data_IF_921876046055
#
_entry.id   IF_921876046055
#
_cell.length_a   1.000
_cell.length_b   1.000
_cell.length_c   1.000
_cell.angle_alpha   90.00
_cell.angle_beta   90.00
_cell.angle_gamma   90.00
#
_symmetry.space_group_name_H-M   'P 1'
#
loop_
_entity.id
_entity.type
_entity.pdbx_description
1 polymer ?
#
# COMPACT_ATOMS: atom_id res chain seq x y z
N UNK A 1 15.64 -7.24 0.80
CA UNK A 1 16.58 -6.63 1.67
C UNK A 1 17.78 -7.16 2.03
N UNK A 2 18.02 -7.98 2.40
CA UNK A 2 19.53 -9.12 2.27
C UNK A 2 19.99 -9.09 1.28
N UNK A 3 19.48 -9.50 0.18
CA UNK A 3 20.46 -9.38 -1.00
C UNK A 3 20.68 -8.62 -1.96
N UNK A 4 19.72 -7.64 -2.00
CA UNK A 4 20.56 -6.17 -1.90
C UNK A 4 21.92 -5.47 -1.03
N UNK A 5 21.16 -5.66 0.17
CA UNK A 5 21.72 -5.12 1.13
C UNK A 5 21.29 -3.59 1.76
N UNK A 6 20.02 -3.49 1.40
CA UNK A 6 19.79 -2.44 1.79
C UNK A 6 18.60 -2.69 3.14
N UNK A 7 17.88 -1.31 3.70
CA UNK A 7 17.26 -1.47 5.18
C UNK A 7 16.07 -1.53 4.38
N UNK A 8 15.50 -2.14 5.68
CA UNK A 8 13.61 -2.55 5.24
C UNK A 8 12.97 -1.60 6.30
N UNK A 9 12.09 -0.94 5.93
CA UNK A 9 10.86 -0.26 6.91
C UNK A 9 9.54 -0.89 6.24
N UNK A 10 8.72 -0.29 6.61
CA UNK A 10 7.40 -0.85 6.67
C UNK A 10 6.37 0.85 6.21
N UNK A 11 5.33 1.07 5.23
CA UNK A 11 4.39 1.05 5.03
C UNK A 11 3.10 0.66 5.45
N UNK A 12 2.25 0.90 6.23
CA UNK A 12 1.14 0.28 6.64
C UNK A 12 -0.51 0.83 5.85
N UNK A 13 -0.63 1.04 4.74
CA UNK A 13 -1.74 1.18 3.73
C UNK A 13 -2.79 0.41 4.63
N UNK A 14 -4.08 1.33 4.84
CA UNK A 14 -5.30 0.61 4.71
C UNK A 14 -6.64 0.46 3.96
N UNK A 15 -7.40 -0.34 3.91
CA UNK A 15 -8.38 0.11 3.14
C UNK A 15 -9.43 0.88 3.79
N UNK A 16 -9.79 1.92 2.67
CA UNK A 16 -11.43 2.64 3.20
C UNK A 16 -12.53 2.38 2.70
N UNK A 17 -13.20 1.84 3.48
CA UNK A 17 -14.36 0.52 2.58
C UNK A 17 -15.92 1.51 2.73
N UNK A 18 -16.44 0.82 1.77
CA UNK A 18 -18.08 1.73 1.60
C UNK A 18 -18.95 1.36 2.51
N UNK A 19 -19.86 2.44 3.02
CA UNK A 19 -21.04 1.79 3.94
C UNK A 19 -21.34 0.58 4.15
N UNK A 20 -21.44 -0.23 5.09
CA UNK A 20 -21.91 -1.48 5.46
C UNK A 20 -21.55 -2.57 4.28
N UNK A 21 -20.42 -2.38 3.78
CA UNK A 21 -20.16 -3.62 2.92
C UNK A 21 -18.20 -3.21 3.11
N UNK A 22 -17.66 -4.03 4.26
CA UNK A 22 -16.31 -3.53 4.61
C UNK A 22 -15.17 -4.25 3.57
N UNK A 23 -16.11 -5.33 2.38
CA UNK A 23 -14.97 -5.82 1.04
C UNK A 23 -15.31 -5.02 0.41
N UNK A 24 -15.92 -4.20 -0.21
CA UNK A 24 -15.97 -3.05 -1.07
C UNK A 24 -14.98 -2.14 -0.93
N UNK A 25 -13.87 -1.45 -1.23
CA UNK A 25 -13.06 -0.48 -1.22
C UNK A 25 -13.35 0.48 -2.21
N UNK A 26 -13.43 1.84 -1.58
CA UNK A 26 -13.74 3.28 -1.68
C UNK A 26 -13.11 3.99 -1.86
N UNK A 27 -11.23 3.30 -1.48
CA UNK A 27 -10.02 4.22 -1.11
C UNK A 27 -9.14 3.35 -0.29
N UNK A 28 -7.84 4.25 -0.27
CA UNK A 28 -6.79 3.62 0.62
C UNK A 28 -6.07 4.81 1.35
N UNK A 29 -5.52 4.76 2.89
CA UNK A 29 -4.80 5.55 3.22
C UNK A 29 -3.68 5.06 3.76
N UNK A 30 -2.67 6.00 3.54
CA UNK A 30 -1.13 5.34 4.73
C UNK A 30 -1.16 6.47 5.78
N UNK A 31 0.10 5.62 7.09
CA UNK A 31 -0.06 6.38 8.21
C UNK A 31 -0.30 8.29 8.79
N UNK A 32 0.63 8.38 7.95
CA UNK A 32 1.00 9.87 7.49
C UNK A 32 -0.14 10.82 5.95
N UNK A 33 -1.12 9.97 6.08
CA UNK A 33 -1.38 11.16 4.66
C UNK A 33 -2.81 11.07 4.03
N UNK A 34 -2.82 11.86 3.22
CA UNK A 34 -3.51 11.57 2.29
C UNK A 34 -4.22 10.01 1.21
N UNK A 35 -5.36 9.89 2.17
CA UNK A 35 -6.28 9.01 0.77
C UNK A 35 -6.25 9.25 -0.21
N UNK A 36 -6.24 8.09 -0.56
CA UNK A 36 -6.44 7.72 -2.34
C UNK A 36 -7.99 7.16 -2.25
N UNK A 37 -8.71 8.19 -2.95
CA UNK A 37 -9.85 7.88 -3.62
C UNK A 37 -10.71 7.29 -4.56
N UNK A 38 -11.09 6.75 -4.51
CA UNK A 38 -12.15 6.01 -5.91
C UNK A 38 -13.24 6.73 -6.30
N UNK A 39 -13.12 8.39 -6.56
CA UNK A 39 -14.65 9.33 -6.76
C UNK A 39 -15.21 8.81 -7.40
N UNK A 40 -15.37 7.55 -8.47
CA UNK A 40 -15.98 7.24 -9.28
C UNK A 40 -16.98 6.32 -8.64
N UNK A 41 -16.89 5.95 -7.86
CA UNK A 41 -17.30 4.68 -7.00
C UNK A 41 -18.30 5.74 -5.73
N UNK A 42 -17.47 6.29 -5.31
CA UNK A 42 -18.06 7.73 -4.18
C UNK A 42 -19.60 8.53 -4.67
N UNK A 43 -19.16 8.89 -6.56
CA UNK A 43 -20.20 9.52 -6.84
C UNK A 43 -21.24 8.40 -7.24
N UNK A 44 -20.82 6.97 -7.51
CA UNK A 44 -21.73 6.17 -7.69
C UNK A 44 -22.71 5.78 -6.75
N UNK A 45 -22.24 5.76 -5.73
CA UNK A 45 -22.95 5.25 -4.84
C UNK A 45 -23.36 6.50 -3.88
N UNK A 46 -23.10 7.59 -4.13
CA UNK A 46 -23.24 8.56 -3.30
C UNK A 46 -23.09 8.49 -2.23
N UNK A 47 -21.78 8.43 -1.45
CA UNK A 47 -21.55 8.17 -0.40
C UNK A 47 -20.92 9.49 0.19
N UNK A 48 -21.41 10.17 1.26
CA UNK A 48 -21.03 11.72 1.79
C UNK A 48 -19.95 11.66 2.23
N UNK A 49 -20.11 12.69 2.36
CA UNK A 49 -18.27 13.34 2.52
C UNK A 49 -17.75 12.86 4.16
N UNK A 50 -18.79 13.33 5.10
CA UNK A 50 -19.05 13.00 6.63
C UNK A 50 -18.33 11.83 6.70
N UNK A 51 -19.13 10.23 6.05
CA UNK A 51 -18.39 9.16 6.15
C UNK A 51 -16.90 9.01 5.71
N UNK A 52 -16.60 9.72 4.88
CA UNK A 52 -15.48 8.79 4.10
C UNK A 52 -14.59 10.21 5.01
N UNK A 53 -14.69 11.57 5.41
CA UNK A 53 -13.67 11.71 6.79
C UNK A 53 -14.07 11.02 8.17
N UNK A 54 -14.40 10.73 8.14
CA UNK A 54 -14.52 9.68 9.76
C UNK A 54 -13.86 8.81 9.59
N UNK A 55 -13.92 8.02 8.16
CA UNK A 55 -13.54 6.58 7.93
C UNK A 55 -11.93 6.53 7.81
N UNK A 56 -11.36 7.60 7.35
CA UNK A 56 -10.22 8.24 6.77
C UNK A 56 -9.90 8.06 8.19
N UNK A 57 -10.87 8.66 8.95
CA UNK A 57 -9.60 9.21 10.53
C UNK A 57 -9.24 7.73 11.03
N UNK A 58 -10.39 7.13 11.36
CA UNK A 58 -10.35 6.01 11.97
C UNK A 58 -9.59 4.89 10.92
N UNK A 59 -9.07 4.60 9.95
CA UNK A 59 -7.89 3.96 9.06
C UNK A 59 -6.59 4.10 9.50
N UNK A 60 -6.61 5.60 9.47
CA UNK A 60 -5.11 6.47 10.05
C UNK A 60 -4.95 6.05 11.60
N UNK A 61 -5.82 6.02 12.25
CA UNK A 61 -5.34 5.75 13.63
C UNK A 61 -4.72 4.13 13.78
N UNK A 62 -5.50 3.53 13.14
CA UNK A 62 -5.41 2.04 12.83
C UNK A 62 -4.20 2.10 11.90
N UNK A 63 -3.81 2.53 11.25
CA UNK A 63 -2.51 2.27 10.40
C UNK A 63 -1.10 2.96 11.09
N UNK A 64 -1.37 3.71 12.30
CA UNK A 64 -0.49 4.17 12.72
C UNK A 64 -0.10 3.32 14.09
N UNK A 65 -1.28 2.78 14.54
CA UNK A 65 -0.91 1.67 15.93
C UNK A 65 -0.25 0.38 15.42
N UNK A 66 -0.89 0.04 14.32
CA UNK A 66 -0.15 -1.16 13.20
C UNK A 66 1.62 -1.00 13.27
N UNK A 67 1.73 0.40 12.81
CA UNK A 67 3.17 0.53 12.38
C UNK A 67 4.21 1.03 13.58
N UNK A 68 3.60 1.31 14.58
CA UNK A 68 3.64 1.82 16.23
C UNK A 68 4.28 0.17 16.82
N UNK A 69 3.33 -1.06 16.68
CA UNK A 69 3.39 -2.42 17.24
C UNK A 69 4.62 -2.72 16.10
N UNK A 70 4.57 -2.58 15.38
CA UNK A 70 5.83 -3.52 13.88
C UNK A 70 7.10 -2.56 14.40
N UNK A 71 6.92 -1.31 13.78
CA UNK A 71 8.86 -0.78 14.12
C UNK A 71 9.13 -0.85 15.72
N UNK A 72 8.35 -1.01 17.05
CA UNK A 72 8.57 -0.76 18.50
C UNK A 72 9.25 0.25 18.55
N UNK A 73 10.46 1.12 18.70
CA UNK A 73 11.30 1.81 19.02
C UNK A 73 12.08 2.33 18.00
N UNK A 74 11.91 1.92 16.87
CA UNK A 74 12.77 2.29 15.96
C UNK A 74 12.63 3.33 14.81
N UNK A 75 13.62 4.35 14.68
CA UNK A 75 13.12 5.71 14.06
C UNK A 75 12.27 5.00 12.88
N UNK A 76 11.33 5.96 11.80
CA UNK A 76 11.41 5.44 10.78
C UNK A 76 12.53 6.09 9.91
N UNK A 77 13.29 5.49 8.50
CA UNK A 77 13.73 5.45 7.77
C UNK A 77 13.55 7.45 6.73
N UNK A 78 14.86 7.77 6.90
CA UNK A 78 14.64 8.85 6.53
C UNK A 78 14.74 9.06 5.10
N UNK A 79 13.82 9.36 3.97
CA UNK A 79 13.50 8.61 3.01
C UNK A 79 14.40 10.23 2.08
N UNK A 80 14.36 11.29 2.55
CA UNK A 80 15.04 12.57 1.88
C UNK A 80 16.04 12.57 0.61
N UNK A 81 15.88 12.41 -0.41
CA UNK A 81 16.76 12.70 -1.53
C UNK A 81 17.02 10.92 -1.84
N UNK A 82 16.48 9.86 -1.19
CA UNK A 82 16.86 8.54 -1.50
C UNK A 82 15.82 8.11 -2.36
N UNK A 83 16.03 6.65 -3.24
CA UNK A 83 14.96 5.94 -3.73
C UNK A 83 14.57 4.97 -2.48
N UNK A 84 13.66 4.92 -2.96
CA UNK A 84 12.46 3.96 -2.32
C UNK A 84 12.34 3.16 -2.92
N UNK A 85 12.27 1.83 -2.60
CA UNK A 85 11.74 1.10 -3.48
C UNK A 85 10.48 0.17 -2.78
N UNK A 86 9.33 0.30 -3.40
CA UNK A 86 8.14 -0.13 -2.88
C UNK A 86 7.70 -1.89 -3.09
N UNK A 87 7.37 -2.64 -2.15
CA UNK A 87 7.49 -4.42 -2.44
C UNK A 87 6.41 -4.70 -1.84
N UNK A 88 5.69 -5.47 -2.85
CA UNK A 88 3.97 -6.31 -2.14
C UNK A 88 4.35 -7.67 -3.32
N UNK A 89 3.23 -8.61 -2.47
CA UNK A 89 2.88 -10.19 -3.04
C UNK A 89 2.45 -9.37 -4.52
N UNK A 90 1.91 -8.61 -4.87
CA UNK A 90 0.77 -8.24 -5.94
C UNK A 90 -0.06 -7.30 -6.26
N UNK A 91 -0.50 -6.48 -7.19
CA UNK A 91 -1.38 -5.83 -7.31
C UNK A 91 -2.71 -5.86 -7.82
N UNK A 92 -3.76 -6.23 -7.20
CA UNK A 92 -4.61 -6.10 -7.82
C UNK A 92 -5.88 -4.52 -8.52
N UNK A 93 -6.12 -3.71 -7.69
CA UNK A 93 -6.93 -2.53 -8.11
C UNK A 93 -5.75 -1.15 -7.99
N UNK A 94 -4.46 -1.50 -7.03
CA UNK A 94 -3.73 -0.90 -7.09
C UNK A 94 -3.97 0.54 -5.81
N UNK A 95 -5.17 0.68 -5.29
CA UNK A 95 -5.40 1.30 -4.09
C UNK A 95 -4.42 1.59 -3.29
N UNK A 96 -4.08 0.48 -2.15
CA UNK A 96 -2.71 0.41 -1.43
C UNK A 96 -1.59 1.08 -1.56
N UNK A 97 -1.19 0.24 -2.86
CA UNK A 97 0.41 0.88 -3.62
C UNK A 97 0.26 2.38 -3.42
N UNK A 98 -0.74 3.29 -4.19
CA UNK A 98 -0.79 4.60 -4.39
C UNK A 98 -0.53 4.94 -3.20
N UNK A 99 -1.78 4.45 -2.04
CA UNK A 99 -1.52 5.16 -0.94
C UNK A 99 -0.18 4.89 -0.23
N UNK A 100 0.70 4.17 -0.49
CA UNK A 100 1.97 3.78 -0.20
C UNK A 100 3.06 4.58 -1.18
N UNK A 101 2.68 4.79 -1.98
CA UNK A 101 3.46 5.83 -2.93
C UNK A 101 3.31 7.68 -2.74
N UNK A 102 2.05 7.79 -2.50
CA UNK A 102 1.54 9.63 -1.58
C UNK A 102 2.43 9.69 -0.20
N UNK A 103 2.83 8.00 0.56
CA UNK A 103 3.67 8.44 2.14
C UNK A 103 4.83 8.57 1.28
N UNK A 104 5.70 7.81 0.56
CA UNK A 104 6.96 7.97 0.51
C UNK A 104 7.14 8.92 -0.59
N UNK A 105 6.27 9.51 -1.18
CA UNK A 105 6.45 10.90 -1.86
C UNK A 105 6.57 12.12 -0.58
N UNK A 106 5.98 12.07 0.30
CA UNK A 106 5.32 13.27 1.40
C UNK A 106 6.94 12.89 2.16
N UNK A 107 7.09 12.03 2.28
CA UNK A 107 8.47 11.94 2.98
C UNK A 107 9.96 12.30 2.38
N UNK A 108 9.78 12.62 1.41
CA UNK A 108 10.71 13.33 0.38
C UNK A 108 11.57 12.26 -0.04
N UNK A 109 11.34 11.27 -0.55
CA UNK A 109 12.01 10.30 -1.79
C UNK A 109 12.40 10.79 -3.12
N UNK A 110 13.24 10.96 -3.37
CA UNK A 110 13.44 11.03 -4.97
C UNK A 110 13.44 10.61 -5.94
N UNK A 111 13.31 9.32 -5.51
CA UNK A 111 12.72 8.04 -6.75
C UNK A 111 12.33 7.37 -6.34
N UNK A 112 11.10 6.90 -6.60
CA UNK A 112 10.21 5.33 -6.66
C UNK A 112 10.68 4.33 -7.72
N UNK A 113 10.26 3.53 -6.85
CA UNK A 113 10.76 2.17 -8.10
C UNK A 113 9.48 1.13 -6.98
N UNK A 114 8.53 0.93 -7.99
CA UNK A 114 7.45 -0.53 -7.07
C UNK A 114 7.99 -1.68 -7.95
N UNK A 115 8.47 -2.58 -7.47
CA UNK A 115 8.69 -3.68 -7.65
C UNK A 115 7.85 -5.10 -6.90
N UNK A 116 6.85 -5.87 -8.10
CA UNK A 116 5.97 -6.63 -7.39
C UNK A 116 6.06 -8.22 -8.28
N UNK A 117 5.91 -9.33 -8.06
CA UNK A 117 5.66 -10.32 -8.96
C UNK A 117 4.33 -10.45 -9.92
N UNK A 118 3.22 -10.14 -9.47
CA UNK A 118 2.13 -9.84 -10.30
C UNK A 118 1.10 -8.59 -10.25
N UNK A 119 0.66 -8.09 -11.00
CA UNK A 119 0.02 -6.81 -11.42
C UNK A 119 -1.21 -7.09 -12.40
N UNK A 120 -2.19 -6.41 -12.16
CA UNK A 120 -3.44 -5.97 -13.36
C UNK A 120 -3.10 -4.98 -14.15
N UNK A 121 -3.53 -5.33 -15.08
CA UNK A 121 -3.26 -4.14 -16.27
C UNK A 121 -3.10 -2.69 -16.07
N UNK A 122 -4.88 -2.67 -14.92
CA UNK A 122 -5.42 -1.81 -14.71
C UNK A 122 -4.27 -0.42 -14.03
N UNK A 123 -3.65 -1.99 -12.58
CA UNK A 123 -2.67 -1.47 -11.82
C UNK A 123 -1.43 -0.86 -12.42
N UNK A 124 -1.17 -1.33 -13.17
CA UNK A 124 0.33 -1.18 -14.14
C UNK A 124 0.08 -0.19 -14.63
N UNK A 125 -0.77 0.49 -15.67
CA UNK A 125 -1.33 1.43 -16.47
C UNK A 125 -1.33 2.72 -15.37
N UNK A 126 -2.11 3.03 -14.41
CA UNK A 126 -2.26 3.92 -13.24
C UNK A 126 -0.91 4.02 -12.79
N UNK A 127 -0.07 3.02 -11.72
CA UNK A 127 0.47 3.33 -11.22
C UNK A 127 2.05 3.63 -11.94
N UNK A 128 2.44 2.62 -13.38
CA UNK A 128 3.31 3.11 -13.81
C UNK A 128 3.68 5.16 -14.66
N UNK A 129 2.42 5.72 -14.09
CA UNK A 129 2.38 7.38 -14.63
C UNK A 129 2.65 7.75 -12.99
N UNK A 130 3.13 7.05 -12.25
CA UNK A 130 2.97 8.23 -10.46
C UNK A 130 4.32 7.48 -9.75
N UNK A 131 5.20 6.89 -10.80
CA UNK A 131 6.61 6.61 -10.07
C UNK A 131 7.20 6.20 -11.02
N UNK A 132 9.08 6.37 -11.01
CA UNK A 132 10.03 6.29 -11.36
C UNK A 132 10.17 5.19 -12.16
N UNK A 133 9.55 3.94 -12.05
CA UNK A 133 9.94 2.41 -12.11
C UNK A 133 9.39 1.91 -12.07
N UNK A 134 8.29 1.07 -12.87
CA UNK A 134 7.60 -0.26 -11.84
C UNK A 134 8.22 -1.72 -12.97
N UNK A 135 8.99 -2.46 -11.73
CA UNK A 135 9.24 -3.62 -12.20
C UNK A 135 8.54 -4.89 -11.61
N UNK A 136 7.69 -5.66 -12.28
CA UNK A 136 7.51 -6.73 -12.32
C UNK A 136 7.57 -8.07 -13.28
N UNK A 137 7.02 -9.51 -13.10
CA UNK A 137 7.09 -10.71 -13.85
C UNK A 137 5.69 -11.15 -14.68
N UNK A 138 4.46 -10.57 -14.32
CA UNK A 138 3.60 -11.11 -14.82
C UNK A 138 2.24 -10.02 -14.78
N UNK A 139 1.83 -9.49 -15.90
CA UNK A 139 0.43 -8.38 -15.93
C UNK A 139 -0.70 -9.31 -16.74
N UNK A 140 -0.97 -10.27 -16.13
CA UNK A 140 -1.79 -11.02 -17.19
C UNK A 140 -3.10 -10.67 -17.64
N UNK A 141 -3.80 -10.48 -18.72
CA UNK A 141 -4.99 -10.29 -19.01
C UNK A 141 -6.48 -10.28 -18.26
N UNK A 142 -6.69 -12.07 -17.75
CA UNK A 142 -7.35 -11.92 -16.39
C UNK A 142 -6.71 -11.97 -15.15
N UNK A 143 -7.06 -10.79 -14.42
CA UNK A 143 -6.34 -10.85 -12.99
C UNK A 143 -7.66 -11.14 -11.94
N UNK A 144 -7.85 -12.46 -11.44
CA UNK A 144 -8.64 -12.80 -10.46
C UNK A 144 -8.39 -12.32 -8.71
N UNK A 145 -7.15 -12.78 -8.66
CA UNK A 145 -6.56 -12.72 -6.80
C UNK A 145 -4.85 -12.94 -7.26
N UNK A 146 -4.59 -12.05 -6.35
CA UNK A 146 -2.94 -11.88 -5.79
C UNK A 146 -2.70 -13.53 -5.37
N UNK A 147 -3.22 -14.12 -4.77
CA UNK A 147 -3.17 -15.33 -4.24
C UNK A 147 -3.57 -16.62 -5.28
N UNK A 148 -4.24 -16.62 -6.48
CA UNK A 148 -3.88 -17.15 -7.78
C UNK A 148 -2.99 -17.64 -8.25
N UNK A 149 -1.75 -16.29 -8.11
CA UNK A 149 -0.62 -17.10 -8.82
C UNK A 149 0.60 -17.45 -7.80
N UNK A 150 0.17 -17.99 -6.37
CA UNK A 150 0.95 -18.44 -5.84
C UNK A 150 0.75 -19.65 -4.91
N UNK A 151 1.51 -20.85 -5.16
CA UNK A 151 1.15 -22.08 -4.84
C UNK A 151 0.91 -21.90 -3.13
N UNK A 152 0.99 -21.59 -2.59
CA UNK A 152 0.85 -21.41 -1.13
C UNK A 152 0.59 -19.88 -0.94
N UNK A 153 -0.41 -19.01 -0.11
CA UNK A 153 -0.71 -18.21 0.02
C UNK A 153 -1.43 -17.77 1.47
N UNK A 154 -0.34 -17.62 2.12
CA UNK A 154 -1.13 -17.43 3.50
C UNK A 154 -0.56 -16.23 4.15
N UNK A 155 -1.26 -15.73 5.26
CA UNK A 155 -1.08 -15.01 5.43
C UNK A 155 0.15 -14.57 6.51
N UNK A 156 1.22 -13.14 6.61
CA UNK A 156 2.19 -13.49 7.18
C UNK A 156 1.62 -12.93 8.87
N UNK A 157 2.26 -13.14 9.30
CA UNK A 157 1.70 -13.29 11.48
C UNK A 157 2.32 -11.85 11.71
N UNK A 158 2.05 -11.42 12.31
CA UNK A 158 2.11 -9.87 13.37
C UNK A 158 3.88 -10.45 13.58
N UNK A 159 4.34 -11.15 14.49
CA UNK A 159 5.98 -11.71 15.04
C UNK A 159 6.73 -12.02 14.11
N UNK A 160 6.03 -12.41 12.84
CA UNK A 160 7.35 -12.24 11.36
C UNK A 160 7.34 -10.64 11.09
N UNK A 161 6.78 -9.97 11.14
CA UNK A 161 6.73 -9.33 10.72
C UNK A 161 7.87 -7.92 11.37
N UNK A 162 7.10 -8.20 12.48
CA UNK A 162 8.44 -7.67 13.66
C UNK A 162 9.43 -8.52 13.82
N UNK A 163 9.89 -9.54 13.48
CA UNK A 163 10.76 -9.62 13.74
C UNK A 163 11.71 -9.43 12.04
N UNK A 164 11.40 -9.46 10.98
CA UNK A 164 11.81 -8.97 9.66
C UNK A 164 11.76 -7.52 10.10
N UNK A 165 11.41 -6.76 10.22
CA UNK A 165 11.84 -4.95 10.35
C UNK A 165 12.93 -4.82 11.77
N UNK A 166 13.53 -5.47 12.61
CA UNK A 166 13.86 -5.56 13.80
C UNK A 166 15.60 -6.07 13.49
N UNK A 167 15.62 -6.64 12.27
CA UNK A 167 16.51 -7.46 11.92
C UNK A 167 17.67 -6.47 11.14
#
# INVERSE_FOLDING_TARGET
TKALNLKLDLVVPRKISAPGNPEFAIGAIAEDGEAVLNESVISTYKISQEYIDQEVENEKKEAQRRLSTYRGNLPPLDLKDKTAILVDDGIATGSTMRAAIKSVKAKGAKKIIVAVPVTSQDALEKISQEVDEFIYLKAPTFFGAVGAFYDSFSQTEDEEVIELVNQ
#
